data_IF_066534133419
#
_entry.id   IF_066534133419
#
_cell.length_a   1.000
_cell.length_b   1.000
_cell.length_c   1.000
_cell.angle_alpha   90.00
_cell.angle_beta   90.00
_cell.angle_gamma   90.00
#
_symmetry.space_group_name_H-M   'P 1'
#
loop_
_entity.id
_entity.type
_entity.pdbx_description
1 polymer ?
#
# COMPACT_ATOMS: atom_id res chain seq x y z
N UNK A 1 19.41 4.87 11.83
CA UNK A 1 17.99 4.87 12.10
C UNK A 1 17.13 3.89 11.69
N UNK A 2 16.24 3.33 12.08
CA UNK A 2 15.27 2.27 11.48
C UNK A 2 14.76 2.43 10.52
N UNK A 3 13.55 1.72 9.82
CA UNK A 3 13.05 2.38 8.71
C UNK A 3 11.90 3.05 8.89
N UNK A 4 11.49 4.42 7.90
CA UNK A 4 10.73 5.27 8.31
C UNK A 4 9.69 4.58 7.36
N UNK A 5 8.67 4.03 8.75
CA UNK A 5 7.43 3.78 7.98
C UNK A 5 6.31 4.79 8.08
N UNK A 6 5.47 5.18 7.12
CA UNK A 6 4.23 6.34 6.94
C UNK A 6 3.09 6.34 7.12
N UNK A 7 1.94 5.94 7.81
CA UNK A 7 0.55 5.29 7.66
C UNK A 7 -0.18 6.86 7.21
N UNK A 8 -0.93 6.41 6.43
CA UNK A 8 -1.84 7.68 5.65
C UNK A 8 -3.33 7.36 6.08
N UNK A 9 -4.25 7.69 6.91
CA UNK A 9 -5.45 7.37 7.40
C UNK A 9 -6.27 7.51 5.89
N UNK A 10 -7.46 7.27 5.94
CA UNK A 10 -9.05 7.59 5.12
C UNK A 10 -9.05 8.94 5.10
N UNK A 11 -9.44 9.30 4.12
CA UNK A 11 -9.98 11.23 4.37
C UNK A 11 -10.93 11.79 5.04
N UNK A 12 -11.81 10.27 5.55
CA UNK A 12 -12.91 10.48 6.81
C UNK A 12 -12.39 10.33 7.82
N UNK A 13 -11.31 9.90 8.33
CA UNK A 13 -10.14 10.32 9.96
C UNK A 13 -9.69 11.42 10.08
N UNK A 14 -8.87 11.60 8.34
CA UNK A 14 -8.01 12.84 8.91
C UNK A 14 -7.50 13.06 7.39
N UNK A 15 -6.85 14.40 6.99
CA UNK A 15 -7.21 15.41 6.16
C UNK A 15 -5.95 14.37 5.38
N UNK A 16 -5.61 14.63 4.16
CA UNK A 16 -4.69 14.33 3.69
C UNK A 16 -3.03 14.93 3.17
N UNK A 17 -2.18 14.43 3.33
CA UNK A 17 -0.72 15.30 4.02
C UNK A 17 -0.32 15.36 2.27
N UNK A 18 -0.06 16.81 2.11
CA UNK A 18 0.58 17.72 0.97
C UNK A 18 1.68 16.87 0.07
N UNK A 19 2.45 16.00 0.83
CA UNK A 19 3.53 15.53 -0.15
C UNK A 19 3.54 13.92 -0.11
N UNK A 20 2.26 13.84 -0.01
CA UNK A 20 1.66 12.32 -0.23
C UNK A 20 0.30 12.57 -1.34
N UNK A 21 0.33 11.24 -1.74
CA UNK A 21 -0.41 10.87 -2.61
C UNK A 21 -1.64 10.95 -1.82
N UNK A 22 -3.10 11.65 -2.82
CA UNK A 22 -4.03 11.33 -2.27
C UNK A 22 -4.43 9.91 -1.98
N UNK A 23 -5.48 9.79 -0.72
CA UNK A 23 -5.91 8.68 -0.38
C UNK A 23 -5.16 8.05 0.48
N UNK A 24 -6.02 6.62 0.90
CA UNK A 24 -5.31 6.29 2.46
C UNK A 24 -4.17 5.32 1.83
N UNK A 25 -3.00 5.09 2.20
CA UNK A 25 -1.67 4.35 1.97
C UNK A 25 -1.16 4.09 3.25
N UNK A 26 0.58 2.93 2.90
CA UNK A 26 1.21 3.03 3.69
C UNK A 26 2.77 3.43 2.88
N UNK A 27 3.30 4.53 3.35
CA UNK A 27 4.45 4.60 2.38
C UNK A 27 5.65 4.51 3.27
N UNK A 28 7.07 3.75 2.77
CA UNK A 28 8.34 3.62 2.94
C UNK A 28 9.13 4.84 2.71
N UNK A 29 9.44 5.63 3.45
CA UNK A 29 10.36 6.96 3.20
C UNK A 29 12.09 6.00 3.01
N UNK A 30 12.34 5.83 1.77
CA UNK A 30 13.44 4.95 1.44
C UNK A 30 14.52 6.23 -0.01
N UNK A 31 15.64 6.51 0.35
CA UNK A 31 16.30 7.09 -0.49
C UNK A 31 17.56 6.23 -1.27
N UNK A 32 17.86 6.46 -2.47
CA UNK A 32 18.56 5.02 -3.47
C UNK A 32 19.53 6.04 -3.52
N UNK A 33 20.01 6.74 -3.02
CA UNK A 33 21.77 7.28 -3.18
C UNK A 33 22.48 6.08 -2.61
N UNK A 34 23.54 6.02 -3.82
CA UNK A 34 24.84 5.34 -3.48
C UNK A 34 25.55 5.20 -2.01
N UNK A 35 26.32 6.76 -2.35
CA UNK A 35 26.66 6.86 -1.18
C UNK A 35 26.29 7.35 0.33
N UNK A 36 26.42 6.19 1.31
CA UNK A 36 25.60 5.84 2.70
C UNK A 36 25.78 7.48 3.02
N UNK A 37 26.50 8.30 3.80
CA UNK A 37 26.68 8.78 4.46
C UNK A 37 25.72 10.54 3.93
N UNK A 38 25.93 10.41 2.37
CA UNK A 38 24.73 11.77 1.70
C UNK A 38 23.02 11.06 1.68
N UNK A 39 23.02 9.46 1.40
CA UNK A 39 21.90 9.30 1.78
C UNK A 39 20.97 9.56 2.70
N UNK A 40 21.69 9.17 4.17
CA UNK A 40 21.24 9.72 5.22
C UNK A 40 20.96 10.89 5.23
N UNK A 41 21.83 11.82 5.39
CA UNK A 41 21.57 13.02 5.66
C UNK A 41 20.24 13.52 4.67
N UNK A 42 20.20 12.87 3.33
CA UNK A 42 18.79 13.38 2.76
C UNK A 42 17.74 12.54 3.60
N UNK A 43 17.89 11.27 3.92
CA UNK A 43 16.77 10.65 5.04
C UNK A 43 16.28 11.66 6.00
N UNK A 44 17.45 12.39 6.44
CA UNK A 44 17.16 13.14 7.88
C UNK A 44 16.51 14.66 7.55
N UNK A 45 17.04 15.23 5.91
CA UNK A 45 16.76 16.09 6.00
C UNK A 45 14.81 16.32 5.30
N UNK A 46 14.58 14.66 4.58
CA UNK A 46 13.05 14.66 4.07
C UNK A 46 12.11 14.07 4.90
N UNK A 47 12.59 13.53 6.29
CA UNK A 47 11.95 13.14 7.72
C UNK A 47 11.73 14.74 7.95
N UNK A 48 12.86 15.63 8.17
CA UNK A 48 11.95 17.16 9.07
C UNK A 48 11.49 17.71 8.12
N UNK A 49 11.81 17.40 6.87
CA UNK A 49 10.44 18.33 5.99
C UNK A 49 9.00 17.84 6.11
N UNK A 50 9.09 16.55 6.02
CA UNK A 50 7.41 15.86 6.28
C UNK A 50 6.87 15.93 7.91
N UNK A 51 7.29 16.11 8.96
CA UNK A 51 7.16 16.51 10.23
C UNK A 51 7.16 17.64 10.23
N UNK A 52 6.99 18.65 9.56
CA UNK A 52 7.15 20.20 9.64
C UNK A 52 6.39 20.67 8.68
N UNK A 53 6.21 19.44 7.73
CA UNK A 53 4.46 20.01 6.59
C UNK A 53 3.34 19.78 6.58
N UNK A 54 2.30 20.23 7.09
CA UNK A 54 2.28 21.78 7.53
C UNK A 54 3.14 22.22 8.96
N UNK A 55 3.39 23.48 9.29
CA UNK A 55 4.23 23.48 10.20
C UNK A 55 3.73 23.45 11.78
N UNK A 56 3.87 22.97 12.45
CA UNK A 56 3.40 22.93 13.53
C UNK A 56 2.82 24.05 14.60
N UNK A 57 2.99 24.97 14.57
CA UNK A 57 2.56 26.35 14.61
C UNK A 57 1.56 26.47 13.81
N UNK A 58 1.42 26.20 12.77
CA UNK A 58 0.22 26.64 11.43
C UNK A 58 -0.75 25.76 12.12
N UNK A 59 -0.43 24.43 11.95
CA UNK A 59 -1.66 23.49 12.73
C UNK A 59 -2.40 24.29 14.15
N UNK A 60 -1.54 24.69 15.05
CA UNK A 60 -2.28 25.10 16.33
C UNK A 60 -2.69 26.34 15.94
N UNK A 61 -2.17 27.13 15.36
CA UNK A 61 -3.00 28.51 14.86
C UNK A 61 -4.38 28.64 14.38
N UNK A 62 -5.13 27.13 13.97
CA UNK A 62 -6.39 26.39 13.89
C UNK A 62 -6.81 26.04 14.63
N UNK A 63 -8.06 26.85 15.68
CA UNK A 63 -8.60 26.99 17.12
C UNK A 63 -9.37 25.22 16.90
N UNK A 64 -9.32 24.68 15.79
CA UNK A 64 -10.20 23.73 15.04
C UNK A 64 -9.14 22.34 15.29
N UNK A 65 -7.96 22.66 15.35
CA UNK A 65 -6.71 21.35 15.37
C UNK A 65 -6.74 20.75 16.46
N UNK A 66 -7.37 21.13 17.81
CA UNK A 66 -7.39 20.00 18.78
C UNK A 66 -8.74 19.69 19.05
N UNK A 67 -9.84 19.71 18.80
CA UNK A 67 -11.21 19.21 18.37
C UNK A 67 -12.21 20.61 18.24
N UNK A 68 -13.31 20.09 18.03
CA UNK A 68 -14.78 21.07 17.56
C UNK A 68 -14.68 22.41 18.89
N UNK A 69 -14.18 23.26 18.39
CA UNK A 69 -13.98 24.29 19.08
C UNK A 69 -13.38 24.83 19.99
N UNK A 70 -12.03 23.93 19.40
CA UNK A 70 -10.75 24.03 19.75
C UNK A 70 -10.63 22.84 21.36
N UNK A 71 -11.43 22.19 22.09
CA UNK A 71 -11.36 21.11 23.02
C UNK A 71 -10.16 20.23 22.58
N UNK A 72 -9.36 20.59 23.66
CA UNK A 72 -8.26 19.31 23.99
C UNK A 72 -8.67 18.26 23.95
N UNK A 73 -8.58 16.92 23.23
CA UNK A 73 -9.13 15.84 23.72
C UNK A 73 -7.59 15.45 24.82
N UNK A 74 -8.01 14.77 25.82
CA UNK A 74 -6.72 14.23 26.58
C UNK A 74 -6.27 12.81 25.99
N UNK A 75 -7.31 12.47 25.52
CA UNK A 75 -6.82 10.75 25.14
C UNK A 75 -7.40 10.55 24.02
N UNK A 76 -6.36 9.73 23.21
CA UNK A 76 -5.85 9.48 21.75
C UNK A 76 -7.01 8.57 21.69
N UNK A 77 -7.95 8.14 20.69
CA UNK A 77 -8.44 7.11 20.45
C UNK A 77 -7.41 5.52 19.58
N UNK A 78 -7.35 5.08 20.04
CA UNK A 78 -6.45 4.04 19.79
C UNK A 78 -7.19 3.20 18.62
N UNK A 79 -8.32 3.26 18.43
CA UNK A 79 -9.25 2.58 17.44
C UNK A 79 -9.00 3.23 16.05
N UNK A 80 -8.73 4.25 15.89
CA UNK A 80 -8.96 5.14 14.40
C UNK A 80 -7.55 4.51 13.96
N UNK A 81 -6.39 4.41 14.68
CA UNK A 81 -5.10 3.87 13.86
C UNK A 81 -5.26 2.56 13.62
N UNK A 82 -5.70 1.44 14.25
CA UNK A 82 -6.31 0.26 14.09
C UNK A 82 -7.47 -0.09 12.79
N UNK A 83 -8.27 1.13 12.71
CA UNK A 83 -9.15 1.42 11.26
C UNK A 83 -8.43 1.31 10.17
N UNK A 84 -7.72 2.57 10.39
CA UNK A 84 -6.33 2.74 8.84
C UNK A 84 -5.64 1.72 8.71
N UNK A 85 -5.33 0.68 9.94
CA UNK A 85 -4.20 -0.41 9.28
C UNK A 85 -4.78 -1.03 8.88
N UNK A 86 -6.63 -1.79 9.30
CA UNK A 86 -6.89 -2.42 8.54
C UNK A 86 -7.74 -2.06 7.22
N UNK A 87 -8.32 -1.20 6.92
CA UNK A 87 -8.35 -0.27 5.87
C UNK A 87 -7.49 -0.10 4.72
N UNK A 88 -5.86 -0.02 5.14
CA UNK A 88 -5.08 0.12 4.27
C UNK A 88 -4.55 -1.31 3.63
N UNK A 89 -4.66 -2.20 4.44
CA UNK A 89 -4.54 -3.51 4.36
C UNK A 89 -5.74 -4.29 3.61
N UNK A 90 -6.63 -4.01 3.74
CA UNK A 90 -7.90 -4.45 2.58
C UNK A 90 -7.76 -3.73 1.59
N UNK A 91 -7.24 -2.25 1.34
CA UNK A 91 -7.16 -1.96 -0.33
C UNK A 91 -5.88 -2.70 -0.80
N UNK A 92 -4.90 -2.85 -0.44
CA UNK A 92 -4.05 -3.26 -0.58
C UNK A 92 -4.47 -4.75 -1.31
N UNK A 93 -5.13 -6.08 -0.38
CA UNK A 93 -5.71 -7.23 -0.67
C UNK A 93 -6.74 -6.88 -1.93
N UNK A 94 -7.22 -6.02 -1.75
CA UNK A 94 -8.71 -5.58 -3.16
C UNK A 94 -7.63 -5.36 -4.42
N UNK A 95 -6.71 -4.44 -4.28
CA UNK A 95 -5.59 -4.48 -5.14
C UNK A 95 -5.12 -5.50 -6.35
N UNK A 96 -4.46 -6.37 -5.34
CA UNK A 96 -3.96 -7.86 -5.43
C UNK A 96 -4.94 -8.69 -6.26
N UNK A 97 -6.38 -8.81 -5.29
CA UNK A 97 -7.21 -9.31 -6.49
C UNK A 97 -7.58 -8.91 -7.72
N UNK A 98 -7.69 -7.82 -7.72
CA UNK A 98 -8.48 -6.79 -9.26
C UNK A 98 -6.89 -7.09 -9.99
N UNK A 99 -5.98 -7.01 -9.58
CA UNK A 99 -4.68 -7.15 -10.76
C UNK A 99 -4.67 -8.37 -11.15
N UNK A 100 -4.82 -10.05 -10.20
CA UNK A 100 -4.86 -11.14 -10.52
C UNK A 100 -6.29 -11.22 -11.20
N UNK A 101 -7.27 -10.80 -11.72
CA UNK A 101 -8.00 -10.72 -12.42
C UNK A 101 -7.76 -10.57 -13.59
N UNK A 102 -7.59 -9.21 -13.62
CA UNK A 102 -7.23 -8.61 -14.91
C UNK A 102 -6.64 -8.84 -15.77
N UNK A 103 -5.11 -10.35 -15.03
CA UNK A 103 -4.26 -11.11 -15.62
C UNK A 103 -4.79 -12.25 -15.91
N UNK A 104 -6.10 -12.32 -15.18
CA UNK A 104 -6.43 -13.99 -15.62
C UNK A 104 -7.67 -13.47 -16.61
N UNK A 105 -8.06 -12.28 -17.12
CA UNK A 105 -9.00 -11.69 -18.06
C UNK A 105 -7.98 -11.95 -19.39
N UNK A 106 -6.63 -11.19 -19.23
CA UNK A 106 -5.92 -10.65 -20.55
C UNK A 106 -5.49 -12.13 -20.93
N UNK A 107 -5.48 -13.66 -20.10
CA UNK A 107 -4.74 -14.61 -20.40
C UNK A 107 -5.54 -15.80 -20.98
N UNK A 108 -6.68 -15.46 -19.99
CA UNK A 108 -8.18 -16.49 -20.75
C UNK A 108 -8.71 -16.01 -21.68
N UNK A 109 -9.13 -14.45 -21.85
CA UNK A 109 -10.24 -14.29 -22.81
C UNK A 109 -9.43 -14.45 -24.20
N UNK A 110 -8.50 -14.20 -24.73
CA UNK A 110 -8.17 -14.83 -25.85
C UNK A 110 -8.50 -16.15 -26.24
N UNK A 111 -8.75 -17.12 -25.07
CA UNK A 111 -9.07 -18.83 -25.25
C UNK A 111 -10.40 -19.28 -25.62
N UNK A 112 -11.36 -18.17 -25.42
CA UNK A 112 -12.69 -18.14 -24.57
C UNK A 112 -13.44 -16.94 -25.76
N UNK A 113 -12.46 -16.46 -26.27
CA UNK A 113 -13.15 -15.96 -27.61
C UNK A 113 -13.42 -16.87 -28.88
N UNK A 114 -14.52 -16.90 -29.78
CA UNK A 114 -15.04 -17.62 -30.87
C UNK A 114 -13.74 -16.44 -31.65
N UNK A 115 -12.80 -17.80 -32.34
CA UNK A 115 -11.74 -17.08 -33.32
C UNK A 115 -12.74 -16.58 -34.39
N UNK A 116 -12.76 -15.37 -34.83
CA UNK A 116 -13.56 -14.89 -35.75
C UNK A 116 -12.48 -13.28 -36.07
N UNK A 117 -11.60 -13.55 -36.82
CA UNK A 117 -10.55 -12.81 -37.62
C UNK A 117 -9.79 -11.63 -37.32
N UNK A 118 -8.39 -11.63 -37.55
CA UNK A 118 -7.18 -10.79 -37.91
C UNK A 118 -7.24 -9.81 -36.88
N UNK A 119 -6.35 -10.04 -35.67
CA UNK A 119 -6.22 -8.82 -35.42
C UNK A 119 -4.30 -9.25 -34.91
N UNK A 120 -3.67 -8.64 -35.93
CA UNK A 120 -1.84 -8.73 -36.34
C UNK A 120 -1.17 -8.92 -34.54
N UNK A 121 -0.65 -9.72 -34.45
CA UNK A 121 0.09 -9.65 -33.09
C UNK A 121 1.45 -8.91 -33.98
N UNK A 122 0.95 -7.59 -33.31
CA UNK A 122 2.64 -6.66 -33.79
C UNK A 122 3.21 -6.72 -32.34
N UNK A 123 4.16 -7.44 -32.09
CA UNK A 123 5.02 -7.79 -30.77
C UNK A 123 6.05 -6.38 -31.35
N UNK A 124 5.98 -5.65 -30.81
CA UNK A 124 6.56 -4.00 -30.17
C UNK A 124 7.91 -4.09 -29.64
N UNK A 125 8.73 -4.49 -30.09
CA UNK A 125 10.21 -5.15 -29.86
C UNK A 125 10.95 -3.11 -29.64
N UNK A 126 10.82 -2.41 -28.10
CA UNK A 126 11.41 -1.92 -27.69
C UNK A 126 12.85 -1.59 -28.33
N UNK A 127 13.76 -0.85 -28.57
CA UNK A 127 14.46 -0.41 -29.76
C UNK A 127 15.06 0.54 -28.44
N UNK A 128 16.16 0.22 -27.86
CA UNK A 128 16.85 0.95 -27.20
C UNK A 128 17.45 2.48 -27.68
N UNK A 129 17.17 3.77 -27.38
CA UNK A 129 18.00 4.54 -28.08
C UNK A 129 18.21 6.02 -27.14
N UNK A 130 19.50 6.32 -26.78
CA UNK A 130 19.81 7.53 -26.55
C UNK A 130 19.52 8.75 -25.58
N UNK A 131 20.72 8.58 -24.94
CA UNK A 131 20.95 9.58 -23.76
C UNK A 131 20.92 10.87 -23.83
N UNK A 132 20.44 11.86 -22.81
CA UNK A 132 20.61 12.69 -23.03
C UNK A 132 19.87 14.11 -21.68
N UNK A 133 20.49 14.21 -20.56
CA UNK A 133 19.82 14.81 -19.17
C UNK A 133 18.86 15.78 -19.11
N UNK A 134 18.06 15.55 -17.91
CA UNK A 134 17.57 16.85 -17.26
C UNK A 134 16.88 16.27 -15.66
N UNK A 135 17.36 16.59 -14.96
CA UNK A 135 16.81 15.94 -13.38
C UNK A 135 15.23 15.48 -13.22
N UNK A 136 14.75 14.78 -13.39
CA UNK A 136 13.67 14.05 -13.23
C UNK A 136 13.75 13.51 -12.41
N UNK A 137 12.99 13.59 -10.83
CA UNK A 137 12.73 12.68 -9.75
C UNK A 137 11.60 11.66 -10.27
N UNK A 138 12.23 10.63 -10.65
CA UNK A 138 11.61 9.04 -11.38
C UNK A 138 10.67 8.28 -10.74
N UNK A 139 9.29 8.92 -10.60
CA UNK A 139 8.52 8.18 -9.85
C UNK A 139 7.69 6.91 -10.68
N UNK A 140 8.38 6.20 -10.74
CA UNK A 140 8.71 4.89 -11.19
C UNK A 140 8.34 4.08 -10.55
N UNK A 141 6.75 3.69 -10.11
CA UNK A 141 6.92 3.04 -8.78
C UNK A 141 5.07 2.27 -8.47
N UNK A 142 4.52 2.45 -9.18
CA UNK A 142 3.24 1.98 -9.15
C UNK A 142 2.75 0.54 -9.81
N UNK A 143 3.64 -0.51 -9.64
CA UNK A 143 3.39 -2.05 -10.21
C UNK A 143 3.68 -2.87 -9.20
N UNK A 144 4.96 -3.09 -8.15
CA UNK A 144 5.31 -3.62 -7.55
C UNK A 144 4.51 -3.76 -5.64
N UNK A 145 4.40 -2.62 -5.26
CA UNK A 145 4.18 -2.60 -4.45
C UNK A 145 3.41 -2.79 -3.15
N UNK A 146 2.25 -3.29 -3.86
CA UNK A 146 1.60 -4.12 -2.76
C UNK A 146 1.60 -5.60 -2.54
N UNK A 147 2.55 -6.34 -3.05
CA UNK A 147 3.34 -7.57 -2.48
C UNK A 147 4.76 -7.27 -1.82
N UNK A 148 5.40 -6.63 -1.60
CA UNK A 148 6.45 -6.56 -0.66
C UNK A 148 6.04 -5.46 0.12
N UNK A 149 5.10 -4.72 0.46
CA UNK A 149 4.26 -4.10 1.80
C UNK A 149 3.70 -5.21 2.48
N UNK A 150 2.94 -6.12 1.97
CA UNK A 150 2.35 -7.34 2.74
C UNK A 150 3.42 -8.00 3.27
N UNK A 151 4.50 -8.40 2.42
CA UNK A 151 5.51 -9.28 3.06
C UNK A 151 6.20 -9.05 4.27
N UNK A 152 6.35 -7.32 4.14
CA UNK A 152 7.34 -6.99 5.03
C UNK A 152 6.00 -6.45 6.55
N UNK A 153 4.71 -7.23 6.02
CA UNK A 153 4.19 -6.77 7.56
C UNK A 153 4.07 -8.27 7.56
N UNK A 154 4.43 -8.87 7.17
CA UNK A 154 4.07 -10.95 7.47
C UNK A 154 5.44 -10.86 8.18
N UNK A 155 6.32 -10.43 8.17
CA UNK A 155 7.96 -10.08 8.58
C UNK A 155 7.23 -9.91 10.03
N UNK A 156 6.68 -8.73 10.13
CA UNK A 156 6.43 -7.89 11.57
C UNK A 156 5.68 -9.08 12.44
N UNK A 157 4.55 -9.44 11.60
CA UNK A 157 3.84 -9.71 12.55
C UNK A 157 3.97 -11.96 12.98
N UNK A 158 5.26 -12.31 12.25
CA UNK A 158 5.83 -13.44 12.72
C UNK A 158 6.32 -13.00 13.65
N UNK A 159 7.26 -11.91 14.45
CA UNK A 159 7.61 -11.86 15.12
C UNK A 159 7.24 -11.98 16.89
N UNK A 160 6.74 -13.01 17.63
CA UNK A 160 6.42 -13.34 18.71
C UNK A 160 5.56 -13.97 19.50
N UNK A 161 4.27 -14.42 18.37
CA UNK A 161 3.34 -15.01 18.58
C UNK A 161 2.60 -15.60 17.18
N UNK A 162 3.38 -17.19 16.67
CA UNK A 162 2.78 -17.71 15.47
C UNK A 162 1.73 -18.68 15.87
N UNK A 163 1.51 -19.32 17.21
CA UNK A 163 0.61 -20.10 17.53
C UNK A 163 -0.76 -19.72 17.79
N UNK A 164 -1.20 -18.30 17.87
CA UNK A 164 -2.77 -18.41 17.86
C UNK A 164 -3.34 -17.93 17.18
N UNK A 165 -2.32 -17.43 15.67
CA UNK A 165 -2.53 -17.40 14.16
C UNK A 165 -2.97 -18.91 13.52
N UNK A 166 -2.03 -19.55 14.06
CA UNK A 166 -2.12 -21.15 13.34
C UNK A 166 -4.09 -21.85 13.24
N UNK A 167 -4.20 -21.77 14.81
CA UNK A 167 -5.42 -22.22 15.32
C UNK A 167 -6.48 -21.41 14.73
N UNK A 168 -6.53 -20.29 14.14
CA UNK A 168 -7.62 -19.68 13.91
C UNK A 168 -8.11 -19.99 12.29
N UNK A 169 -7.24 -20.18 11.64
CA UNK A 169 -7.06 -20.32 9.81
C UNK A 169 -6.95 -22.17 9.76
N UNK A 170 -6.70 -22.87 10.67
CA UNK A 170 -6.69 -24.67 10.69
C UNK A 170 -8.34 -24.86 10.35
N UNK A 171 -9.80 -23.95 11.17
CA UNK A 171 -10.64 -24.93 10.63
C UNK A 171 -11.29 -24.17 9.17
N UNK A 172 -11.36 -23.23 8.48
CA UNK A 172 -11.89 -22.66 7.37
C UNK A 172 -11.44 -23.85 6.03
N UNK A 173 -10.50 -24.41 6.81
CA UNK A 173 -9.87 -24.91 5.36
C UNK A 173 -11.12 -26.48 5.18
N UNK A 174 -11.00 -26.91 6.35
CA UNK A 174 -12.24 -28.09 6.91
C UNK A 174 -13.92 -28.13 6.33
N UNK A 175 -14.01 -26.73 6.21
CA UNK A 175 -15.50 -26.02 6.25
C UNK A 175 -15.63 -26.02 4.79
N UNK A 176 -14.28 -25.77 4.24
CA UNK A 176 -14.74 -25.55 2.48
C UNK A 176 -14.50 -27.13 1.70
N UNK A 177 -13.59 -27.91 2.03
CA UNK A 177 -13.82 -29.07 1.89
C UNK A 177 -15.08 -30.18 1.98
N UNK A 178 -15.69 -29.88 2.90
CA UNK A 178 -17.39 -30.62 3.76
C UNK A 178 -18.03 -30.34 2.79
N UNK A 179 -18.04 -28.89 2.54
CA UNK A 179 -19.45 -28.54 1.17
C UNK A 179 -19.36 -29.14 -0.48
N UNK A 180 -17.94 -29.48 -0.57
CA UNK A 180 -18.36 -29.98 -1.90
C UNK A 180 -18.22 -31.42 -2.20
N UNK A 181 -18.28 -32.15 -1.02
CA UNK A 181 -18.57 -33.72 -0.49
C UNK A 181 -20.55 -33.94 -1.11
N UNK A 182 -20.98 -33.18 -0.46
CA UNK A 182 -22.54 -33.04 -0.12
C UNK A 182 -23.03 -33.01 -1.89
N UNK A 183 -22.58 -31.85 -2.73
CA UNK A 183 -23.50 -31.77 -3.51
C UNK A 183 -23.39 -32.75 -5.33
N UNK A 184 -22.63 -33.45 -4.87
CA UNK A 184 -22.29 -34.64 -6.08
C UNK A 184 -23.07 -36.35 -5.74
N UNK A 185 -24.13 -36.27 -5.40
CA UNK A 185 -24.72 -37.13 -4.97
C UNK A 185 -26.33 -36.83 -5.24
N UNK A 186 -27.09 -36.49 -6.67
CA UNK A 186 -28.19 -36.76 -7.25
C UNK A 186 -28.13 -36.50 -8.87
#
# INVERSE_FOLDING_TARGET
MGEFLILQPDDKFSPNHDLLPSGSGLYLLNCPVSDSTEAEKQLQAAQFVFLNSPHPLEILSDRSAYGSGGTVQRDHDMSSYLKSVRNVIRHELNNIRKAKRKQRRRVWWPLVSPSGVNAGIVVRRYVESGSMGHGQVNFAGILQSGKESLKRFSTLVASQHMHLLVVLLFPARLLIVGTFSMFNFR
#
